data_IF_060917873702
#
_entry.id   IF_060917873702
#
_cell.length_a   1.000
_cell.length_b   1.000
_cell.length_c   1.000
_cell.angle_alpha   90.00
_cell.angle_beta   90.00
_cell.angle_gamma   90.00
#
_symmetry.space_group_name_H-M   'P 1'
#
loop_
_entity.id
_entity.type
_entity.pdbx_description
1 polymer ?
#
# COMPACT_ATOMS: atom_id res chain seq x y z
N UNK A 1 -49.34 4.53 -59.18
CA UNK A 1 -50.37 4.07 -58.44
C UNK A 1 -51.80 4.09 -58.93
N UNK A 2 -51.77 5.01 -60.09
CA UNK A 2 -53.51 4.36 -60.62
C UNK A 2 -53.69 3.07 -61.07
N UNK A 3 -52.90 2.53 -61.65
CA UNK A 3 -52.71 0.46 -61.65
C UNK A 3 -53.22 -0.06 -60.60
N UNK A 4 -52.38 0.50 -59.20
CA UNK A 4 -52.67 -0.10 -57.93
C UNK A 4 -54.34 -0.55 -57.46
N UNK A 5 -54.70 1.10 -57.87
CA UNK A 5 -55.95 1.46 -57.33
C UNK A 5 -57.15 0.34 -57.85
N UNK A 6 -56.86 0.53 -59.34
CA UNK A 6 -57.96 0.01 -59.86
C UNK A 6 -58.04 -1.77 -60.08
N UNK A 7 -57.08 -2.14 -59.53
CA UNK A 7 -56.99 -3.59 -59.15
C UNK A 7 -57.58 -3.91 -57.85
N UNK A 8 -57.60 -3.05 -56.81
CA UNK A 8 -57.86 -2.78 -55.49
C UNK A 8 -59.04 -2.14 -55.61
N UNK A 9 -59.69 -1.90 -56.37
CA UNK A 9 -61.54 -1.36 -57.03
C UNK A 9 -62.20 -2.53 -57.47
N UNK A 10 -61.76 -3.60 -57.83
CA UNK A 10 -61.91 -4.63 -58.27
C UNK A 10 -62.24 -5.87 -57.70
N UNK A 11 -61.60 -5.72 -56.45
CA UNK A 11 -61.95 -6.85 -55.82
C UNK A 11 -63.19 -6.95 -54.65
N UNK A 12 -64.14 -7.91 -54.85
CA UNK A 12 -64.84 -8.05 -53.89
C UNK A 12 -64.69 -7.53 -52.18
N UNK A 13 -65.51 -7.18 -51.45
CA UNK A 13 -65.40 -6.73 -50.34
C UNK A 13 -64.98 -7.54 -49.45
N UNK A 14 -65.19 -9.06 -49.56
CA UNK A 14 -64.64 -9.88 -48.83
C UNK A 14 -63.64 -10.31 -48.72
N UNK A 15 -62.71 -10.45 -49.93
CA UNK A 15 -61.45 -10.55 -50.50
C UNK A 15 -60.68 -9.30 -49.53
N UNK A 16 -60.98 -7.55 -50.13
CA UNK A 16 -60.41 -6.66 -49.32
C UNK A 16 -60.27 -6.99 -47.76
N UNK A 17 -61.83 -7.63 -46.87
CA UNK A 17 -61.31 -7.31 -45.92
C UNK A 17 -60.18 -8.32 -45.66
N UNK A 18 -60.27 -9.67 -46.19
CA UNK A 18 -59.45 -10.61 -45.88
C UNK A 18 -57.76 -9.64 -46.11
N UNK A 19 -57.59 -9.36 -47.16
CA UNK A 19 -56.31 -9.15 -47.11
C UNK A 19 -55.76 -7.53 -46.09
N UNK A 20 -56.92 -6.96 -46.39
CA UNK A 20 -56.49 -6.17 -45.25
C UNK A 20 -56.05 -6.55 -43.78
N UNK A 21 -56.77 -7.65 -43.04
CA UNK A 21 -56.43 -8.65 -42.28
C UNK A 21 -55.12 -9.12 -41.87
N UNK A 22 -54.71 -9.73 -43.09
CA UNK A 22 -53.53 -10.30 -43.34
C UNK A 22 -52.32 -9.55 -43.19
N UNK A 23 -52.36 -8.19 -43.65
CA UNK A 23 -51.29 -6.62 -43.73
C UNK A 23 -51.13 -6.88 -42.26
N UNK A 24 -52.48 -6.76 -41.85
CA UNK A 24 -52.13 -6.03 -40.10
C UNK A 24 -51.70 -7.34 -39.45
N UNK A 25 -52.26 -8.62 -39.94
CA UNK A 25 -51.29 -9.35 -38.95
C UNK A 25 -50.21 -9.37 -39.23
N UNK A 26 -49.20 -9.26 -40.42
CA UNK A 26 -47.98 -9.73 -40.88
C UNK A 26 -47.00 -8.37 -39.97
N UNK A 27 -47.76 -6.90 -39.75
CA UNK A 27 -47.45 -5.85 -39.35
C UNK A 27 -47.01 -5.80 -38.19
N UNK A 28 -48.32 -6.25 -37.04
CA UNK A 28 -48.19 -6.91 -35.75
C UNK A 28 -47.20 -7.40 -35.71
N UNK A 29 -46.99 -8.46 -36.13
CA UNK A 29 -45.62 -9.58 -36.07
C UNK A 29 -44.39 -8.89 -36.11
N UNK A 30 -44.29 -8.45 -37.06
CA UNK A 30 -43.09 -7.70 -37.54
C UNK A 30 -42.64 -6.45 -36.68
N UNK A 31 -44.01 -5.70 -36.31
CA UNK A 31 -43.49 -4.90 -34.91
C UNK A 31 -43.48 -5.52 -33.03
N UNK A 32 -43.90 -6.72 -33.52
CA UNK A 32 -43.70 -7.74 -32.19
C UNK A 32 -41.89 -8.38 -32.27
N UNK A 33 -41.81 -8.53 -33.31
CA UNK A 33 -40.42 -9.24 -33.32
C UNK A 33 -39.32 -8.21 -33.17
N UNK A 34 -39.65 -7.14 -33.86
CA UNK A 34 -38.47 -5.82 -33.91
C UNK A 34 -38.37 -5.58 -32.33
N UNK A 35 -39.44 -5.46 -31.73
CA UNK A 35 -39.56 -5.03 -30.39
C UNK A 35 -38.85 -6.08 -29.62
N UNK A 36 -38.82 -7.27 -29.50
CA UNK A 36 -38.49 -8.25 -29.00
C UNK A 36 -36.52 -8.49 -29.31
N UNK A 37 -36.54 -7.87 -30.67
CA UNK A 37 -34.81 -8.23 -31.03
C UNK A 37 -34.45 -6.99 -29.84
N UNK A 38 -34.95 -5.54 -30.13
CA UNK A 38 -34.19 -4.40 -28.70
C UNK A 38 -34.87 -4.61 -27.80
N UNK A 39 -35.53 -5.08 -26.83
CA UNK A 39 -35.57 -5.86 -25.99
C UNK A 39 -34.19 -6.47 -25.49
N UNK A 40 -33.95 -7.79 -26.16
CA UNK A 40 -33.26 -8.83 -25.92
C UNK A 40 -31.69 -7.94 -26.02
N UNK A 41 -31.22 -7.38 -26.77
CA UNK A 41 -30.42 -5.74 -27.41
C UNK A 41 -29.98 -5.07 -25.59
N UNK A 42 -30.84 -4.33 -25.66
CA UNK A 42 -30.82 -4.10 -24.01
C UNK A 42 -30.67 -4.31 -22.95
N UNK A 43 -31.48 -5.84 -22.75
CA UNK A 43 -31.35 -6.86 -21.67
C UNK A 43 -29.29 -7.01 -21.64
N UNK A 44 -29.34 -7.49 -23.11
CA UNK A 44 -27.73 -8.01 -23.20
C UNK A 44 -26.84 -6.91 -22.37
N UNK A 45 -27.07 -5.69 -22.96
CA UNK A 45 -26.45 -4.43 -22.12
C UNK A 45 -26.34 -4.24 -21.05
N UNK A 46 -27.40 -4.43 -20.55
CA UNK A 46 -27.62 -4.37 -18.66
C UNK A 46 -26.75 -5.58 -18.09
N UNK A 47 -27.23 -6.81 -18.98
CA UNK A 47 -26.62 -7.90 -18.07
C UNK A 47 -25.01 -8.17 -18.42
N UNK A 48 -24.31 -7.62 -19.68
CA UNK A 48 -23.21 -7.21 -19.26
C UNK A 48 -22.38 -5.91 -18.62
N UNK A 49 -23.33 -4.86 -18.20
CA UNK A 49 -22.50 -4.18 -17.49
C UNK A 49 -22.95 -4.92 -16.00
N UNK A 50 -23.78 -6.03 -15.46
CA UNK A 50 -24.00 -5.99 -14.24
C UNK A 50 -23.16 -7.25 -14.07
N UNK A 51 -22.48 -7.85 -15.22
CA UNK A 51 -21.58 -8.99 -14.99
C UNK A 51 -20.30 -7.88 -14.65
N UNK A 52 -20.20 -7.01 -15.25
CA UNK A 52 -18.57 -6.58 -15.41
C UNK A 52 -18.73 -5.29 -13.62
N UNK A 53 -19.95 -5.32 -13.44
CA UNK A 53 -19.65 -4.17 -12.29
C UNK A 53 -19.86 -5.33 -10.78
N UNK A 54 -19.90 -6.48 -11.01
CA UNK A 54 -20.05 -7.73 -9.85
C UNK A 54 -18.59 -7.80 -10.01
N UNK A 55 -17.94 -8.20 -11.00
CA UNK A 55 -16.53 -8.65 -11.11
C UNK A 55 -15.68 -7.60 -10.75
N UNK A 56 -15.84 -6.00 -10.90
CA UNK A 56 -15.24 -5.32 -10.51
C UNK A 56 -15.37 -5.59 -8.89
N UNK A 57 -16.88 -5.57 -8.42
CA UNK A 57 -16.95 -5.15 -6.99
C UNK A 57 -15.48 -6.55 -6.16
N UNK A 58 -16.25 -7.52 -7.13
CA UNK A 58 -15.29 -8.83 -6.14
C UNK A 58 -13.97 -7.92 -6.53
N UNK A 59 -13.24 -8.29 -7.52
CA UNK A 59 -11.60 -7.86 -7.64
C UNK A 59 -11.78 -6.81 -6.43
N UNK A 60 -12.18 -5.68 -6.63
CA UNK A 60 -12.17 -4.67 -5.15
C UNK A 60 -11.93 -5.37 -3.86
N UNK A 61 -12.51 -6.08 -3.45
CA UNK A 61 -12.97 -6.98 -1.99
C UNK A 61 -11.54 -8.14 -2.24
N UNK A 62 -11.15 -8.71 -3.13
CA UNK A 62 -10.34 -9.31 -3.06
C UNK A 62 -8.51 -8.99 -2.94
N UNK A 63 -8.74 -7.47 -3.62
CA UNK A 63 -7.75 -6.71 -3.62
C UNK A 63 -7.52 -6.33 -1.97
N UNK A 64 -8.56 -5.40 -1.68
CA UNK A 64 -8.21 -5.30 0.20
C UNK A 64 -8.49 -5.98 0.70
N UNK A 65 -8.98 -7.69 1.06
CA UNK A 65 -8.22 -8.53 1.63
C UNK A 65 -6.54 -8.85 1.64
N UNK A 66 -5.97 -8.81 0.65
CA UNK A 66 -4.90 -8.67 0.52
C UNK A 66 -3.79 -8.13 0.83
N UNK A 67 -4.26 -6.88 0.58
CA UNK A 67 -4.31 -5.44 1.45
C UNK A 67 -3.91 -5.39 2.66
N UNK A 68 -4.81 -5.65 3.98
CA UNK A 68 -5.43 -6.21 5.10
C UNK A 68 -4.34 -7.33 5.93
N UNK A 69 -4.15 -8.62 5.00
CA UNK A 69 -3.88 -9.75 4.87
C UNK A 69 -1.94 -9.22 4.67
N UNK A 70 -1.30 -8.33 3.83
CA UNK A 70 -0.14 -8.01 3.86
C UNK A 70 0.49 -7.06 5.09
N UNK A 71 -0.78 -6.09 5.33
CA UNK A 71 -0.72 -4.80 6.42
C UNK A 71 -0.45 -5.80 8.13
N UNK A 72 -1.40 -6.72 8.27
CA UNK A 72 -1.64 -7.56 9.53
C UNK A 72 -0.04 -8.48 9.51
N UNK A 73 0.38 -8.81 8.31
CA UNK A 73 1.57 -9.28 8.53
C UNK A 73 3.10 -8.55 8.96
N UNK A 74 3.05 -7.32 8.26
CA UNK A 74 3.73 -6.19 8.60
C UNK A 74 3.80 -5.70 10.05
N UNK A 75 2.45 -5.51 10.60
CA UNK A 75 2.34 -5.32 11.92
C UNK A 75 2.98 -6.34 12.42
N UNK A 76 2.70 -7.38 13.04
CA UNK A 76 3.07 -8.57 13.72
C UNK A 76 4.46 -8.33 13.87
N UNK A 77 5.30 -8.48 12.36
CA UNK A 77 7.23 -8.49 12.64
C UNK A 77 7.59 -7.21 12.78
N UNK A 78 6.91 -6.08 12.93
CA UNK A 78 6.91 -5.19 13.65
C UNK A 78 6.79 -4.99 15.26
N UNK A 79 5.56 -5.49 15.63
CA UNK A 79 5.09 -5.38 17.38
C UNK A 79 6.33 -6.51 17.61
N UNK A 80 6.65 -7.66 16.99
CA UNK A 80 7.59 -8.58 17.36
C UNK A 80 8.70 -7.96 17.55
N UNK A 81 9.48 -7.02 16.70
CA UNK A 81 10.91 -6.52 16.84
C UNK A 81 11.00 -5.24 17.84
N UNK A 82 9.30 -4.36 17.62
CA UNK A 82 9.28 -3.40 18.95
C UNK A 82 9.41 -3.90 20.26
N UNK A 83 8.90 -4.77 20.34
CA UNK A 83 8.82 -5.06 21.78
C UNK A 83 9.96 -5.88 22.23
N UNK A 84 10.83 -6.59 21.20
CA UNK A 84 12.26 -7.04 21.51
C UNK A 84 13.35 -5.73 21.83
N UNK A 85 13.36 -4.96 21.46
CA UNK A 85 14.38 -3.90 21.91
C UNK A 85 13.52 -3.20 22.66
N UNK A 86 12.37 -3.25 23.17
CA UNK A 86 11.60 -2.69 24.71
C UNK A 86 12.42 -3.50 25.84
N UNK A 87 11.91 -4.87 25.64
CA UNK A 87 12.53 -5.85 26.87
C UNK A 87 14.19 -6.21 26.98
N UNK A 88 14.79 -6.04 25.80
CA UNK A 88 16.25 -5.99 25.85
C UNK A 88 17.40 -4.74 26.20
N UNK A 89 16.51 -3.82 26.14
CA UNK A 89 16.89 -2.69 26.45
C UNK A 89 16.33 -2.52 27.88
N UNK A 90 15.35 -3.15 28.52
CA UNK A 90 14.82 -2.91 30.00
C UNK A 90 15.36 -4.09 30.92
N UNK A 91 15.92 -5.59 30.17
CA UNK A 91 16.43 -6.47 30.60
C UNK A 91 17.62 -6.49 31.16
N UNK A 92 19.30 -5.59 30.31
CA UNK A 92 20.03 -5.24 30.30
C UNK A 92 19.87 -3.93 31.72
N UNK A 93 19.17 -3.30 31.42
CA UNK A 93 19.03 -2.51 32.82
C UNK A 93 18.91 -2.53 33.97
N UNK A 94 18.16 -3.99 34.02
CA UNK A 94 17.44 -3.73 35.31
C UNK A 94 18.73 -5.39 36.01
N UNK A 95 19.23 -5.74 34.62
CA UNK A 95 20.53 -7.02 35.62
C UNK A 95 21.57 -6.19 36.09
N UNK A 96 21.97 -4.73 35.65
CA UNK A 96 22.91 -3.99 36.02
C UNK A 96 22.99 -3.49 37.09
N UNK A 97 21.46 -2.83 37.80
CA UNK A 97 20.93 -2.01 38.54
C UNK A 97 20.66 -3.13 39.54
N UNK A 98 20.39 -4.66 39.62
CA UNK A 98 20.17 -5.53 40.24
C UNK A 98 21.74 -5.88 40.99
N UNK A 99 22.70 -5.97 40.35
CA UNK A 99 23.65 -6.61 40.26
C UNK A 99 24.88 -5.31 41.42
N UNK A 100 24.81 -4.11 40.72
CA UNK A 100 24.84 -2.90 41.52
C UNK A 100 24.59 -2.86 43.38
N UNK A 101 23.00 -3.16 43.25
CA UNK A 101 22.66 -3.48 44.37
C UNK A 101 22.90 -4.47 45.47
N UNK A 102 24.27 -5.74 44.98
CA UNK A 102 24.18 -6.66 45.40
C UNK A 102 22.61 -7.66 45.28
N UNK A 103 22.20 -7.94 44.35
CA UNK A 103 20.65 -8.61 44.29
C UNK A 103 20.69 -9.07 43.10
N UNK A 104 21.44 -10.26 42.80
CA UNK A 104 21.75 -10.63 40.95
C UNK A 104 20.61 -11.45 40.93
N UNK A 105 19.69 -10.66 39.27
CA UNK A 105 18.52 -11.75 39.43
C UNK A 105 18.83 -12.51 38.06
N UNK A 106 18.41 -13.59 37.92
CA UNK A 106 18.38 -14.74 36.54
C UNK A 106 17.18 -14.17 35.89
N UNK A 107 17.35 -12.50 35.20
CA UNK A 107 16.69 -12.53 34.33
C UNK A 107 17.55 -13.00 32.98
N UNK A 108 16.51 -13.10 31.78
CA UNK A 108 16.55 -13.96 29.91
C UNK A 108 16.53 -12.73 29.36
N UNK A 109 17.96 -12.14 29.39
CA UNK A 109 17.97 -11.26 28.24
C UNK A 109 17.84 -12.22 26.71
N UNK A 110 17.53 -11.33 26.21
CA UNK A 110 17.21 -11.80 24.60
C UNK A 110 18.69 -12.23 23.77
N UNK A 111 19.01 -12.85 22.73
CA UNK A 111 20.12 -13.28 22.36
C UNK A 111 19.84 -12.49 20.99
N UNK A 112 21.65 -12.02 20.68
CA UNK A 112 21.20 -11.04 19.20
C UNK A 112 20.29 -11.99 18.25
N UNK A 113 20.63 -13.47 17.91
CA UNK A 113 19.95 -14.01 16.85
C UNK A 113 18.68 -13.50 16.83
N UNK A 114 18.13 -13.83 17.76
CA UNK A 114 16.84 -13.73 18.38
C UNK A 114 16.39 -11.99 17.33
N UNK A 115 17.28 -10.84 17.78
CA UNK A 115 16.91 -9.81 17.42
C UNK A 115 17.34 -9.71 15.55
N UNK A 116 18.20 -10.14 15.27
CA UNK A 116 18.53 -10.22 13.82
C UNK A 116 17.36 -10.82 13.20
N UNK A 117 17.05 -12.06 13.29
CA UNK A 117 15.95 -12.51 12.89
C UNK A 117 14.56 -11.76 12.91
N UNK A 118 14.21 -10.94 14.02
CA UNK A 118 12.84 -10.10 14.33
C UNK A 118 12.89 -8.98 13.03
N UNK A 119 14.23 -8.00 13.21
CA UNK A 119 14.58 -7.70 11.87
C UNK A 119 14.66 -7.50 11.21
N UNK A 120 15.31 -8.86 10.46
CA UNK A 120 15.06 -8.96 8.91
C UNK A 120 13.49 -9.76 8.37
N UNK A 121 12.73 -10.32 9.85
CA UNK A 121 11.62 -10.83 9.07
C UNK A 121 10.41 -9.22 8.90
N UNK A 122 10.55 -8.31 9.93
CA UNK A 122 10.36 -6.72 9.72
C UNK A 122 10.85 -6.03 8.33
N UNK A 123 11.84 -6.32 7.79
CA UNK A 123 12.38 -5.99 6.19
C UNK A 123 11.88 -6.66 5.47
N UNK A 124 11.83 -7.98 5.17
CA UNK A 124 11.19 -8.54 4.52
C UNK A 124 9.55 -8.70 4.41
N UNK A 125 8.85 -8.02 5.54
CA UNK A 125 7.28 -8.18 5.96
C UNK A 125 7.33 -6.53 4.96
N UNK A 126 7.98 -5.48 5.51
CA UNK A 126 8.14 -4.52 4.78
C UNK A 126 8.44 -4.38 2.84
N UNK A 127 9.60 -4.90 2.43
CA UNK A 127 9.50 -5.28 1.34
C UNK A 127 8.27 -5.61 0.28
N UNK A 128 7.79 -6.83 1.17
CA UNK A 128 6.64 -7.02 0.84
C UNK A 128 5.29 -6.09 0.55
N UNK A 129 4.84 -5.49 1.53
CA UNK A 129 4.36 -4.43 1.80
C UNK A 129 4.52 -3.43 0.34
N UNK A 130 5.61 -2.74 0.55
CA UNK A 130 6.11 -1.79 -0.89
C UNK A 130 5.81 -2.37 -2.07
N UNK A 131 6.27 -3.78 -2.39
CA UNK A 131 5.63 -4.76 -3.42
C UNK A 131 4.24 -4.67 -4.04
N UNK A 132 3.42 -4.61 -2.85
CA UNK A 132 2.10 -5.25 -2.99
C UNK A 132 1.62 -3.39 -3.33
N UNK A 133 2.18 -2.42 -3.07
CA UNK A 133 1.89 -1.28 -3.56
C UNK A 133 2.14 -0.89 -5.26
N UNK A 134 3.48 -1.69 -5.27
CA UNK A 134 3.94 -1.16 -6.86
C UNK A 134 2.92 -2.05 -7.90
N UNK A 135 2.85 -3.04 -7.19
CA UNK A 135 1.87 -4.02 -8.14
C UNK A 135 0.41 -3.74 -8.08
N UNK A 136 -0.27 -2.90 -7.75
CA UNK A 136 -1.10 -2.53 -7.21
C UNK A 136 -1.65 -0.79 -7.75
N UNK A 137 -0.63 -0.47 -8.39
CA UNK A 137 -0.61 1.07 -9.23
C UNK A 137 -1.48 1.43 -9.91
N UNK A 138 -1.88 0.46 -9.95
CA UNK A 138 -3.17 0.32 -11.38
C UNK A 138 -4.18 0.79 -11.17
N UNK A 139 -4.66 0.42 -9.91
CA UNK A 139 -6.20 1.12 -8.95
C UNK A 139 -5.70 2.31 -8.55
N UNK A 140 -4.71 2.92 -8.08
CA UNK A 140 -4.77 4.65 -8.06
C UNK A 140 -3.04 4.97 -8.18
N UNK A 141 -2.61 5.39 -9.20
CA UNK A 141 -1.30 6.01 -9.28
C UNK A 141 -0.61 6.56 -7.85
N UNK A 142 -1.25 7.18 -7.20
CA UNK A 142 -0.92 7.92 -6.29
C UNK A 142 -0.66 7.21 -4.93
N UNK A 143 -1.01 5.90 -5.13
CA UNK A 143 -0.63 4.69 -4.18
C UNK A 143 1.30 4.42 -3.57
N UNK A 144 1.73 5.47 -4.67
CA UNK A 144 3.42 5.18 -4.82
C UNK A 144 3.91 6.15 -3.54
N UNK A 145 3.17 7.49 -2.92
CA UNK A 145 3.18 8.11 -1.89
C UNK A 145 3.57 6.98 -0.40
N UNK A 146 2.78 5.56 -0.51
CA UNK A 146 2.90 4.57 1.11
C UNK A 146 3.86 3.93 0.85
N UNK A 147 4.59 3.82 -0.48
CA UNK A 147 6.36 3.32 -0.51
C UNK A 147 7.00 3.88 -0.31
N UNK A 148 6.78 5.56 -0.37
CA UNK A 148 7.99 6.15 -0.03
C UNK A 148 8.21 6.38 1.24
N UNK A 149 6.70 6.72 1.97
CA UNK A 149 6.59 7.24 3.42
C UNK A 149 7.27 5.97 4.03
N UNK A 150 6.87 4.43 3.43
CA UNK A 150 7.51 3.38 4.12
C UNK A 150 9.15 3.08 4.01
N UNK A 151 9.37 3.38 2.95
CA UNK A 151 11.43 3.24 3.15
C UNK A 151 11.40 4.27 3.89
N UNK A 152 10.92 5.91 3.93
CA UNK A 152 11.40 6.85 4.99
C UNK A 152 11.65 6.53 6.14
N UNK A 153 10.47 5.73 6.71
CA UNK A 153 10.20 5.10 8.27
C UNK A 153 11.22 4.09 8.04
N UNK A 154 11.39 2.95 7.62
CA UNK A 154 12.60 2.26 7.33
C UNK A 154 13.55 2.10 7.67
N UNK A 155 14.06 3.46 6.89
CA UNK A 155 15.58 4.00 7.11
C UNK A 155 15.63 4.40 8.07
N UNK A 156 14.85 4.91 8.97
CA UNK A 156 15.31 5.60 10.19
C UNK A 156 15.71 4.09 11.49
N UNK A 157 14.66 3.61 10.84
CA UNK A 157 14.85 2.13 12.00
C UNK A 157 16.21 1.39 11.86
N UNK A 158 16.70 1.14 10.33
CA UNK A 158 17.37 0.77 9.90
C UNK A 158 18.93 1.34 10.16
N UNK A 159 18.29 2.55 9.90
CA UNK A 159 19.82 3.30 10.54
C UNK A 159 20.27 3.27 12.13
N UNK A 160 19.37 3.53 13.03
CA UNK A 160 19.46 3.39 14.35
C UNK A 160 19.82 2.07 14.56
N UNK A 161 18.84 1.06 14.24
CA UNK A 161 19.66 -0.31 14.61
C UNK A 161 20.91 -0.51 13.98
N UNK A 162 21.49 -0.79 12.76
CA UNK A 162 22.79 -1.03 12.05
C UNK A 162 23.63 -0.27 12.65
N UNK A 163 23.79 0.90 12.64
CA UNK A 163 24.76 1.75 12.79
C UNK A 163 24.96 1.80 13.93
N UNK A 164 24.19 2.21 15.29
CA UNK A 164 24.49 2.32 16.83
C UNK A 164 23.82 1.15 17.50
N UNK A 165 22.53 0.43 17.43
CA UNK A 165 22.47 -1.02 17.91
C UNK A 165 23.46 -1.96 17.94
N UNK A 166 23.58 -2.35 16.75
CA UNK A 166 24.72 -3.74 16.41
C UNK A 166 25.69 -3.33 16.89
N UNK A 167 26.46 -2.52 16.72
CA UNK A 167 27.85 -2.31 17.06
C UNK A 167 27.96 -2.63 18.99
N UNK A 168 27.08 -1.71 19.37
CA UNK A 168 27.26 -1.67 21.08
C UNK A 168 26.35 -3.18 21.37
N UNK A 169 25.46 -4.10 20.67
CA UNK A 169 24.76 -5.38 21.03
C UNK A 169 25.81 -6.44 21.30
N UNK A 170 27.11 -6.39 20.26
CA UNK A 170 27.93 -7.24 20.61
C UNK A 170 28.69 -7.53 21.87
N UNK A 171 28.48 -6.66 22.47
CA UNK A 171 29.44 -7.00 23.80
C UNK A 171 28.61 -6.59 24.65
N UNK A 172 27.06 -6.47 25.04
CA UNK A 172 26.38 -5.92 25.71
C UNK A 172 25.40 -7.33 26.27
N UNK A 173 25.50 -8.14 25.09
CA UNK A 173 24.50 -9.03 24.82
C UNK A 173 24.86 -10.70 25.20
N UNK A 174 24.04 -11.31 25.79
CA UNK A 174 24.62 -12.86 26.18
C UNK A 174 24.99 -13.44 24.78
N UNK A 175 25.97 -13.94 24.42
CA UNK A 175 26.92 -14.64 23.67
C UNK A 175 27.26 -15.78 23.40
N UNK A 176 27.01 -16.95 22.50
CA UNK A 176 26.77 -18.62 22.81
C UNK A 176 27.97 -18.98 22.49
N UNK A 177 29.03 -19.60 22.85
CA UNK A 177 30.44 -19.79 22.81
C UNK A 177 30.61 -21.49 22.04
N UNK A 178 31.19 -21.77 21.18
CA UNK A 178 31.32 -23.11 20.51
C UNK A 178 31.18 -24.57 20.89
N UNK A 179 31.24 -24.37 22.81
CA UNK A 179 30.87 -25.30 23.66
C UNK A 179 29.09 -25.68 24.01
N UNK A 180 28.41 -24.43 23.48
CA UNK A 180 27.17 -24.08 24.08
C UNK A 180 27.15 -23.66 24.94
N UNK A 181 27.82 -23.29 25.69
CA UNK A 181 28.34 -22.20 27.03
C UNK A 181 27.54 -20.59 26.69
N UNK A 182 26.59 -20.28 27.80
CA UNK A 182 26.20 -18.74 27.33
C UNK A 182 27.21 -18.02 28.55
N UNK A 183 28.40 -17.40 27.78
CA UNK A 183 28.79 -16.22 28.57
C UNK A 183 28.04 -14.70 28.39
N UNK A 184 27.71 -13.85 29.70
CA UNK A 184 27.41 -12.72 29.87
C UNK A 184 28.01 -11.78 30.84
N UNK A 185 28.84 -10.71 30.82
CA UNK A 185 29.08 -10.02 31.53
C UNK A 185 28.24 -9.00 31.96
N UNK A 186 27.54 -8.45 32.94
CA UNK A 186 26.68 -7.50 33.05
C UNK A 186 27.57 -6.11 33.28
N UNK A 187 27.10 -5.00 32.33
CA UNK A 187 27.37 -4.09 32.01
C UNK A 187 27.75 -2.77 33.49
N UNK A 188 28.23 -1.87 33.41
CA UNK A 188 27.98 -0.96 34.03
C UNK A 188 26.53 -0.77 33.70
N UNK A 189 25.78 0.09 35.10
CA UNK A 189 24.33 1.07 35.69
C UNK A 189 24.71 1.77 34.36
N UNK A 190 25.25 2.63 34.18
CA UNK A 190 25.23 3.92 32.70
C UNK A 190 25.44 3.50 31.84
N UNK A 191 26.15 2.42 31.02
CA UNK A 191 26.30 1.82 30.31
C UNK A 191 24.74 1.39 29.86
N UNK A 192 24.43 0.23 31.15
CA UNK A 192 23.29 -0.06 30.82
C UNK A 192 22.15 0.85 30.29
N UNK A 193 21.80 2.30 30.74
CA UNK A 193 20.71 3.18 31.00
C UNK A 193 20.93 3.76 29.38
N UNK A 194 22.64 3.68 29.01
CA UNK A 194 22.80 4.47 27.28
C UNK A 194 22.21 3.21 26.64
N UNK A 195 22.05 1.91 26.49
CA UNK A 195 22.20 0.68 25.58
C UNK A 195 20.22 0.98 25.77
N UNK A 196 19.55 0.74 27.17
CA UNK A 196 18.39 1.03 27.09
C UNK A 196 17.40 2.38 26.24
N UNK A 197 17.99 3.75 26.25
CA UNK A 197 17.63 4.58 25.99
C UNK A 197 17.81 4.37 24.59
N UNK A 198 19.11 3.56 23.69
CA UNK A 198 18.95 3.57 22.20
C UNK A 198 18.50 2.55 22.07
N UNK A 199 17.87 1.54 22.85
CA UNK A 199 16.48 0.42 22.23
C UNK A 199 15.75 1.05 22.30
N UNK A 200 15.12 2.25 23.02
CA UNK A 200 13.45 3.01 23.32
C UNK A 200 13.70 3.60 22.21
N UNK A 201 14.74 4.59 21.47
CA UNK A 201 15.25 5.61 20.50
C UNK A 201 14.20 4.23 19.21
N UNK A 202 15.00 3.45 18.95
CA UNK A 202 14.63 2.37 18.09
C UNK A 202 13.08 1.74 17.72
N UNK A 203 12.47 1.25 19.40
CA UNK A 203 11.31 1.65 19.43
C UNK A 203 10.59 2.66 19.16
N UNK A 204 10.38 3.78 19.88
CA UNK A 204 10.08 4.71 19.17
C UNK A 204 9.75 5.27 17.37
N UNK A 205 11.11 5.00 17.32
CA UNK A 205 10.79 4.89 15.40
C UNK A 205 10.48 4.05 14.88
N UNK A 206 9.86 2.86 15.04
CA UNK A 206 8.49 1.87 14.53
C UNK A 206 7.66 2.23 14.49
N UNK A 207 6.99 3.52 15.49
CA UNK A 207 5.58 4.06 15.29
C UNK A 207 5.28 4.47 14.14
N UNK A 208 6.21 5.53 13.18
CA UNK A 208 6.57 5.97 12.11
C UNK A 208 5.34 4.75 10.77
N UNK A 209 6.14 3.64 11.15
CA UNK A 209 5.72 2.47 10.37
C UNK A 209 4.68 2.21 10.64
N UNK A 210 4.23 2.09 11.78
CA UNK A 210 2.65 1.92 12.69
C UNK A 210 1.28 2.66 12.01
N UNK A 211 1.67 3.90 11.89
CA UNK A 211 0.85 4.80 11.52
C UNK A 211 1.42 4.87 10.20
N UNK A 212 2.29 5.19 9.19
CA UNK A 212 2.03 4.46 7.86
C UNK A 212 0.86 3.27 7.17
N UNK A 213 0.89 2.69 8.27
CA UNK A 213 -0.03 1.08 7.96
C UNK A 213 -1.09 1.43 7.80
N UNK A 214 -1.43 2.12 9.38
CA UNK A 214 -2.75 2.89 9.41
C UNK A 214 -3.91 3.38 8.51
N UNK A 215 -2.44 4.35 7.84
CA UNK A 215 -3.02 5.50 6.83
C UNK A 215 -3.21 4.79 5.32
N UNK A 216 -2.38 3.68 5.85
CA UNK A 216 -2.99 2.94 3.88
C UNK A 216 -3.65 2.06 3.78
N UNK A 217 -4.33 1.63 5.50
CA UNK A 217 -5.86 0.74 5.62
C UNK A 217 -6.25 1.41 5.59
N UNK A 218 -6.67 2.84 6.45
CA UNK A 218 -7.86 3.65 5.92
C UNK A 218 -7.94 4.11 4.25
N UNK A 219 -6.86 4.35 3.53
CA UNK A 219 -7.14 5.09 2.00
C UNK A 219 -7.42 3.67 1.24
N UNK A 220 -6.83 2.78 1.60
CA UNK A 220 -7.44 1.36 0.67
C UNK A 220 -9.42 1.33 0.78
N UNK A 221 -9.56 1.30 2.33
CA UNK A 221 -10.34 1.21 2.42
C UNK A 221 -11.26 2.02 1.56
N UNK A 222 -10.89 3.70 1.93
CA UNK A 222 -11.90 4.47 1.14
C UNK A 222 -11.80 4.43 0.18
N UNK A 223 -10.97 4.12 -0.81
CA UNK A 223 -10.57 3.39 -2.27
C UNK A 223 -11.03 2.15 -2.81
N UNK A 224 -11.70 1.04 -2.17
CA UNK A 224 -11.63 0.17 -2.70
C UNK A 224 -13.44 0.06 -2.56
N UNK A 225 -13.43 0.65 -0.71
CA UNK A 225 -14.81 -0.28 -0.59
C UNK A 225 -16.13 0.98 -0.50
N UNK A 226 -15.34 2.23 -0.34
CA UNK A 226 -16.13 3.44 0.19
C UNK A 226 -17.30 3.49 -0.59
N UNK A 227 -17.30 3.15 -1.88
CA UNK A 227 -18.54 3.14 -3.23
C UNK A 227 -19.68 2.36 -2.76
N UNK A 228 -19.32 1.21 -1.92
CA UNK A 228 -19.90 0.26 -1.43
C UNK A 228 -20.99 0.06 -0.55
N UNK A 229 -20.46 0.94 0.73
CA UNK A 229 -21.17 1.37 1.72
C UNK A 229 -21.72 3.25 1.77
N UNK A 230 -21.44 3.67 0.74
CA UNK A 230 -21.82 5.18 1.00
C UNK A 230 -21.33 5.45 1.91
N UNK A 231 -19.90 5.54 2.79
CA UNK A 231 -19.36 5.73 3.69
C UNK A 231 -17.83 5.76 3.89
N UNK A 232 -17.08 6.78 4.06
CA UNK A 232 -15.41 7.27 4.35
C UNK A 232 -15.43 6.76 5.47
N UNK A 233 -14.31 5.92 6.31
CA UNK A 233 -13.45 5.90 6.83
C UNK A 233 -12.66 7.14 6.98
N UNK A 234 -12.30 7.80 8.54
CA UNK A 234 -12.05 9.10 9.20
C UNK A 234 -10.58 8.77 8.89
N UNK A 235 -9.87 9.55 8.67
CA UNK A 235 -8.35 9.74 8.86
C UNK A 235 -8.00 9.94 10.30
N UNK A 236 -6.51 9.64 10.88
CA UNK A 236 -6.47 10.28 11.96
C UNK A 236 -6.13 11.63 12.18
N UNK A 237 -6.41 12.24 12.95
CA UNK A 237 -5.98 13.46 13.69
C UNK A 237 -4.86 13.72 14.39
N UNK A 238 -3.65 13.57 14.06
CA UNK A 238 -2.44 13.58 15.03
C UNK A 238 -2.17 14.67 16.25
N UNK A 239 -2.45 14.06 17.40
CA UNK A 239 -1.94 15.21 18.38
C UNK A 239 -1.01 16.41 18.37
N UNK A 240 0.43 15.76 17.38
CA UNK A 240 1.55 16.41 17.31
C UNK A 240 1.63 16.72 16.00
N UNK A 241 1.69 18.10 16.34
CA UNK A 241 1.55 19.17 14.53
C UNK A 241 2.66 18.67 13.64
N UNK A 242 3.96 18.42 14.20
CA UNK A 242 5.00 17.25 13.27
C UNK A 242 4.89 16.01 12.38
N UNK A 243 3.65 15.31 12.94
CA UNK A 243 3.17 14.32 12.20
C UNK A 243 2.36 14.33 11.14
N UNK A 244 2.75 13.46 10.26
CA UNK A 244 2.14 13.57 9.21
C UNK A 244 1.36 12.50 8.83
N UNK A 245 -0.27 12.87 8.07
CA UNK A 245 -1.06 11.99 7.73
C UNK A 245 -0.64 11.78 6.63
N UNK A 246 -0.57 10.24 6.08
CA UNK A 246 0.29 10.11 4.15
C UNK A 246 -1.55 9.36 4.32
N UNK A 247 -2.02 10.71 3.18
CA UNK A 247 -2.90 10.87 2.13
C UNK A 247 -3.35 10.92 0.43
N UNK A 248 -4.21 10.22 0.12
CA UNK A 248 -3.67 10.41 -1.43
C UNK A 248 -4.28 11.43 -2.05
N UNK A 249 -4.96 12.58 -1.28
CA UNK A 249 -5.02 13.69 -1.76
C UNK A 249 -3.77 14.87 -1.72
N UNK A 250 -2.88 14.55 -0.63
CA UNK A 250 -1.91 15.12 -0.69
C UNK A 250 -0.82 14.49 -1.13
N UNK A 251 -0.79 13.55 -1.69
CA UNK A 251 0.26 12.82 -2.25
C UNK A 251 1.40 13.40 -2.95
N UNK A 252 1.30 14.49 -3.62
CA UNK A 252 2.72 15.23 -3.98
C UNK A 252 3.43 16.19 -2.74
N UNK A 253 2.54 16.41 -2.25
CA UNK A 253 3.04 17.55 -0.98
C UNK A 253 4.19 16.50 -0.52
N UNK A 254 3.21 15.46 0.30
CA UNK A 254 3.93 14.18 0.66
C UNK A 254 5.08 13.71 0.43
N UNK A 255 5.37 13.78 -1.12
CA UNK A 255 6.72 12.93 -1.74
C UNK A 255 7.33 14.01 -1.86
N UNK A 256 6.75 15.08 -1.92
CA UNK A 256 7.83 16.12 -1.43
C UNK A 256 8.85 16.76 -0.36
N UNK A 257 8.04 16.19 0.58
CA UNK A 257 8.61 16.39 2.35
C UNK A 257 9.26 15.14 2.50
N UNK A 258 8.80 13.94 2.24
CA UNK A 258 9.46 12.40 2.12
C UNK A 258 10.81 12.95 1.55
N UNK A 259 11.26 13.43 0.38
CA UNK A 259 12.45 13.19 -0.78
C UNK A 259 13.34 14.41 -0.43
N UNK A 260 12.79 15.46 0.24
CA UNK A 260 13.74 16.48 0.70
C UNK A 260 13.50 16.64 1.97
N UNK A 261 13.00 16.78 3.45
CA UNK A 261 13.47 16.91 4.31
C UNK A 261 13.73 16.09 5.31
N UNK A 262 13.32 14.47 4.69
CA UNK A 262 13.85 13.30 5.98
C UNK A 262 15.00 12.92 5.36
N UNK A 263 15.80 11.85 6.65
CA UNK A 263 17.16 11.31 6.24
C UNK A 263 17.02 10.60 5.32
N UNK A 264 16.16 9.98 4.83
CA UNK A 264 15.91 9.13 4.05
C UNK A 264 16.38 9.66 2.31
N UNK A 265 15.40 11.19 2.42
CA UNK A 265 15.22 11.92 0.97
C UNK A 265 16.61 12.32 0.99
N UNK A 266 17.27 13.12 1.79
CA UNK A 266 18.60 13.45 2.23
C UNK A 266 19.50 12.43 1.55
N UNK A 267 19.57 11.10 1.49
CA UNK A 267 20.66 10.03 1.30
C UNK A 267 20.55 9.90 0.14
N UNK A 268 18.98 9.30 -0.49
CA UNK A 268 18.80 9.19 -1.87
C UNK A 268 19.78 10.71 -2.76
N UNK A 269 19.27 12.41 -2.56
CA UNK A 269 19.97 12.99 -3.11
C UNK A 269 21.12 12.45 -3.11
N UNK A 270 22.23 12.51 -2.06
CA UNK A 270 23.15 12.44 -1.84
C UNK A 270 23.87 11.33 -2.76
N UNK A 271 23.05 9.81 -2.78
CA UNK A 271 23.62 8.85 -3.61
C UNK A 271 23.29 8.88 -4.93
N UNK A 272 22.85 9.87 -5.61
CA UNK A 272 21.82 10.33 -6.80
C UNK A 272 23.46 10.90 -7.19
N UNK A 273 23.74 12.06 -6.52
CA UNK A 273 25.12 12.94 -7.16
C UNK A 273 25.94 12.17 -7.32
N UNK A 274 26.42 11.09 -6.31
CA UNK A 274 27.54 10.65 -6.32
C UNK A 274 27.51 9.45 -7.45
N UNK A 275 26.29 8.53 -7.81
CA UNK A 275 26.37 8.57 -9.11
C UNK A 275 26.35 9.02 -10.50
N UNK A 276 26.04 10.13 -10.21
CA UNK A 276 26.07 10.92 -11.39
C UNK A 276 27.79 11.58 -11.28
N UNK A 277 28.33 11.61 -10.83
CA UNK A 277 29.52 11.98 -10.65
C UNK A 277 30.53 11.11 -10.96
N UNK A 278 30.16 9.33 -10.79
CA UNK A 278 30.77 8.23 -11.11
C UNK A 278 30.62 7.96 -12.70
N UNK A 279 29.40 8.26 -13.27
CA UNK A 279 29.25 7.81 -14.44
C UNK A 279 28.82 9.48 -15.33
N UNK A 280 29.66 10.10 -15.70
CA UNK A 280 29.33 11.60 -16.52
C UNK A 280 28.90 11.36 -17.66
N UNK A 281 29.11 10.07 -18.43
CA UNK A 281 29.30 10.12 -19.94
C UNK A 281 27.46 9.15 -20.64
N UNK A 282 27.10 8.71 -19.47
CA UNK A 282 25.45 8.25 -20.03
C UNK A 282 24.68 9.11 -19.25
N UNK A 283 24.79 10.15 -18.53
CA UNK A 283 23.84 11.01 -18.34
C UNK A 283 23.75 12.62 -19.41
N UNK A 284 24.50 12.43 -20.53
CA UNK A 284 24.03 13.62 -21.53
C UNK A 284 23.48 12.96 -22.81
N UNK A 285 23.10 11.49 -22.99
CA UNK A 285 21.94 10.81 -23.17
C UNK A 285 20.76 10.79 -22.98
N UNK A 286 20.67 11.03 -21.56
CA UNK A 286 19.34 10.50 -20.57
C UNK A 286 18.93 12.12 -20.69
N UNK A 287 19.69 13.31 -21.13
CA UNK A 287 19.32 14.84 -20.57
C UNK A 287 17.78 15.31 -21.81
N UNK A 288 17.28 14.22 -22.67
CA UNK A 288 16.25 14.34 -23.33
C UNK A 288 15.32 13.59 -23.06
N UNK A 289 15.20 12.57 -22.01
CA UNK A 289 14.31 11.80 -21.51
C UNK A 289 14.06 11.80 -19.99
N UNK A 290 15.03 12.16 -19.09
CA UNK A 290 15.01 11.57 -17.85
C UNK A 290 14.03 12.29 -17.16
N UNK A 291 14.31 13.64 -16.86
CA UNK A 291 13.21 14.64 -16.49
C UNK A 291 11.87 14.87 -16.95
N UNK A 292 12.10 14.87 -18.00
CA UNK A 292 10.58 14.63 -18.66
C UNK A 292 9.81 13.65 -18.85
N UNK A 293 10.38 12.33 -18.42
CA UNK A 293 9.83 11.09 -18.32
C UNK A 293 9.07 10.88 -16.99
N UNK A 294 9.64 11.31 -15.64
CA UNK A 294 9.01 11.23 -14.73
C UNK A 294 7.84 12.30 -14.22
N UNK A 295 8.24 13.38 -14.84
CA UNK A 295 6.64 14.60 -15.11
C UNK A 295 5.91 14.57 -15.64
N UNK A 296 6.44 14.06 -17.56
CA UNK A 296 5.76 13.82 -18.09
C UNK A 296 4.32 12.10 -18.21
N UNK A 297 4.73 11.24 -16.65
CA UNK A 297 3.74 10.51 -16.89
C UNK A 297 2.54 10.89 -15.78
N UNK A 298 2.86 12.16 -14.54
CA UNK A 298 1.87 12.82 -13.94
C UNK A 298 1.63 13.82 -13.96
N UNK A 299 1.68 14.04 -15.48
CA UNK A 299 0.97 15.27 -16.51
C UNK A 299 0.12 14.74 -17.76
N UNK A 300 0.25 13.88 -17.84
CA UNK A 300 -0.50 13.09 -19.03
C UNK A 300 -2.03 13.18 -19.17
N UNK A 301 -2.41 12.20 -17.19
CA UNK A 301 -4.11 11.60 -17.29
C UNK A 301 -4.89 13.42 -16.98
N UNK A 302 -3.96 14.48 -17.08
CA UNK A 302 -4.91 15.66 -16.73
C UNK A 302 -5.66 15.99 -17.70
N UNK A 303 -5.41 15.33 -19.60
CA UNK A 303 -5.84 15.77 -20.69
C UNK A 303 -6.91 15.18 -21.44
N UNK A 304 -6.80 13.91 -20.56
CA UNK A 304 -8.28 12.84 -21.07
C UNK A 304 -9.53 12.87 -21.01
N UNK A 305 -9.76 13.76 -19.71
CA UNK A 305 -11.45 13.62 -19.00
C UNK A 305 -11.86 15.45 -18.82
N UNK A 306 -11.59 16.10 -20.10
CA UNK A 306 -12.68 16.84 -20.27
C UNK A 306 -13.16 16.88 -21.94
#
# INVERSE_FOLDING_TARGET
MTELMTVWSGLGPTIQAAVIGAVATCLTGALGITGIMCQIGAQGRANRQSIAENERRRLKSELYEQTVAVCTATQDALITFSNLMLTVGQAVSYDAAARAANKPMNLQIPRMHRIIDAHSALSDATCNFIFMIERNQVVDPRLLIFRTAMNASLFVVNEAYNRRFVPNSITLLPVDLENGQVVYESPDVRVAEAYRNMTLEIFNSCSAITTCIEDFIIEMQNLLLGDLFENKAQHRVPIDPHAHVVTLDHASVLETYYMTQTPWGQNVARLEENARAAFPAQNNAGRRGGILFRLKMLFRHRRLSS
#
